data_IF_803333505030
#
_entry.id   IF_803333505030
#
_cell.length_a   1.000
_cell.length_b   1.000
_cell.length_c   1.000
_cell.angle_alpha   90.00
_cell.angle_beta   90.00
_cell.angle_gamma   90.00
#
_symmetry.space_group_name_H-M   'P 1'
#
loop_
_entity.id
_entity.type
_entity.pdbx_description
1 polymer ?
#
# COMPACT_ATOMS: atom_id res chain seq x y z
N UNK A 1 -68.85 -30.59 -21.72
CA UNK A 1 -67.69 -29.98 -22.14
C UNK A 1 -67.11 -29.43 -20.55
N UNK A 2 -66.21 -30.25 -20.14
CA UNK A 2 -65.29 -29.74 -19.46
C UNK A 2 -64.03 -29.14 -19.79
N UNK A 3 -63.69 -27.48 -19.88
CA UNK A 3 -62.48 -26.66 -19.74
C UNK A 3 -61.50 -26.95 -18.94
N UNK A 4 -60.28 -27.63 -19.36
CA UNK A 4 -59.23 -27.68 -18.73
C UNK A 4 -58.49 -26.44 -18.77
N UNK A 5 -58.16 -25.44 -17.42
CA UNK A 5 -57.47 -24.45 -17.36
C UNK A 5 -56.19 -24.78 -16.95
N UNK A 6 -55.01 -24.59 -18.23
CA UNK A 6 -53.88 -25.11 -17.72
C UNK A 6 -53.18 -23.92 -16.62
N UNK A 7 -52.96 -24.18 -15.62
CA UNK A 7 -51.86 -23.30 -14.82
C UNK A 7 -50.63 -23.14 -15.44
N UNK A 8 -50.36 -21.69 -16.09
CA UNK A 8 -48.81 -22.10 -15.65
C UNK A 8 -47.76 -21.52 -14.50
N UNK A 9 -46.80 -22.54 -14.09
CA UNK A 9 -46.45 -21.67 -13.11
C UNK A 9 -44.75 -21.89 -13.50
N UNK A 10 -44.46 -20.24 -13.39
CA UNK A 10 -43.28 -19.76 -13.84
C UNK A 10 -42.59 -20.06 -13.01
N UNK A 11 -41.84 -20.98 -12.78
CA UNK A 11 -40.45 -21.91 -12.09
C UNK A 11 -39.71 -20.04 -11.94
N UNK A 12 -39.97 -19.40 -11.21
CA UNK A 12 -38.18 -18.14 -11.39
C UNK A 12 -37.57 -19.09 -10.68
N UNK A 13 -36.51 -19.12 -11.53
CA UNK A 13 -35.09 -19.44 -10.92
C UNK A 13 -34.40 -18.73 -10.40
N UNK A 14 -33.89 -18.98 -8.69
CA UNK A 14 -33.28 -17.72 -7.80
C UNK A 14 -32.21 -17.42 -8.99
N UNK A 15 -32.06 -15.97 -8.97
CA UNK A 15 -30.91 -15.52 -9.06
C UNK A 15 -29.92 -15.20 -8.10
N UNK A 16 -28.98 -15.94 -8.63
CA UNK A 16 -27.88 -16.17 -8.12
C UNK A 16 -27.20 -14.69 -7.81
N UNK A 17 -27.34 -13.81 -6.52
CA UNK A 17 -26.39 -12.73 -6.01
C UNK A 17 -25.39 -13.04 -6.87
N UNK A 18 -24.90 -11.57 -7.70
CA UNK A 18 -23.54 -10.96 -8.24
C UNK A 18 -23.12 -11.07 -6.98
N UNK A 19 -21.62 -12.03 -6.78
CA UNK A 19 -20.76 -12.03 -5.67
C UNK A 19 -19.40 -11.88 -6.35
N UNK A 20 -18.56 -10.92 -5.41
CA UNK A 20 -17.00 -11.07 -5.43
C UNK A 20 -16.23 -11.25 -4.70
N UNK A 21 -14.96 -12.29 -4.99
CA UNK A 21 -14.11 -12.96 -4.08
C UNK A 21 -12.84 -12.32 -4.33
N UNK A 22 -12.51 -11.81 -2.70
CA UNK A 22 -11.09 -11.33 -3.10
C UNK A 22 -9.84 -11.34 -2.17
N UNK A 23 -8.73 -11.98 -2.17
CA UNK A 23 -7.75 -12.00 -1.62
C UNK A 23 -7.27 -10.77 -1.25
N UNK A 24 -7.07 -10.78 -0.06
CA UNK A 24 -6.39 -9.13 0.45
C UNK A 24 -5.03 -9.60 1.22
N UNK A 25 -3.91 -8.54 1.58
CA UNK A 25 -3.16 -8.20 2.17
C UNK A 25 -3.69 -7.32 3.01
N UNK A 26 -4.80 -6.11 2.30
CA UNK A 26 -5.18 -5.36 3.14
C UNK A 26 -5.54 -5.41 4.37
N UNK A 27 -5.70 -5.07 5.86
CA UNK A 27 -6.31 -5.55 6.97
C UNK A 27 -7.77 -5.35 6.26
N UNK A 28 -8.69 -5.65 7.22
CA UNK A 28 -10.44 -5.40 7.10
C UNK A 28 -10.41 -4.49 7.23
N UNK A 29 -10.26 -3.85 8.11
CA UNK A 29 -11.13 -2.83 8.71
C UNK A 29 -10.73 -1.22 8.06
N UNK A 30 -9.94 -1.33 6.84
CA UNK A 30 -8.97 -0.62 6.40
C UNK A 30 -9.73 -0.38 4.98
N UNK A 31 -10.66 -1.53 4.40
CA UNK A 31 -11.19 -2.24 3.51
C UNK A 31 -12.80 -2.12 3.68
N UNK A 32 -13.03 -2.52 4.86
CA UNK A 32 -14.36 -3.05 4.96
C UNK A 32 -15.46 -2.04 4.97
N UNK A 33 -15.32 -0.58 4.93
CA UNK A 33 -15.88 0.31 5.16
C UNK A 33 -16.45 0.61 3.40
N UNK A 34 -15.31 0.20 2.28
CA UNK A 34 -15.40 0.40 0.91
C UNK A 34 -16.42 -0.41 0.34
N UNK A 35 -15.79 -1.90 0.75
CA UNK A 35 -16.57 -2.99 0.44
C UNK A 35 -18.49 -2.90 1.12
N UNK A 36 -18.27 -2.33 2.00
CA UNK A 36 -20.10 -2.14 2.56
C UNK A 36 -20.44 -1.13 1.77
N UNK A 37 -20.11 -0.11 1.35
CA UNK A 37 -20.72 1.23 0.43
C UNK A 37 -20.80 0.09 -0.59
N UNK A 38 -20.24 -0.30 -1.38
CA UNK A 38 -20.15 -0.67 -2.75
C UNK A 38 -21.28 -1.58 -2.76
N UNK A 39 -21.14 -2.52 -1.57
CA UNK A 39 -22.41 -3.35 -1.53
C UNK A 39 -23.71 -2.76 -1.07
N UNK A 40 -23.98 -1.32 -0.61
CA UNK A 40 -25.34 -0.91 -0.29
C UNK A 40 -25.74 -0.01 -1.43
N UNK A 41 -24.64 0.08 -2.70
CA UNK A 41 -24.86 0.97 -3.40
C UNK A 41 -25.54 -0.34 -5.07
N UNK A 42 -24.46 -1.62 -5.24
CA UNK A 42 -24.60 -1.83 -6.19
C UNK A 42 -25.60 -3.32 -6.33
N UNK A 43 -26.31 -4.28 -4.71
CA UNK A 43 -26.77 -5.17 -4.39
C UNK A 43 -25.52 -6.26 -4.64
N UNK A 44 -24.13 -6.44 -4.90
CA UNK A 44 -23.33 -7.09 -4.96
C UNK A 44 -22.00 -7.37 -3.85
N UNK A 45 -22.63 -8.45 -3.08
CA UNK A 45 -22.24 -9.34 -2.27
C UNK A 45 -20.29 -9.13 -2.37
N UNK A 46 -19.80 -8.82 -1.79
CA UNK A 46 -18.25 -8.74 -1.42
C UNK A 46 -17.48 -9.39 -0.19
N UNK A 47 -17.54 -10.54 -0.64
CA UNK A 47 -16.39 -11.74 0.25
C UNK A 47 -14.86 -11.58 0.09
N UNK A 48 -14.64 -11.15 1.29
CA UNK A 48 -13.25 -10.84 1.49
C UNK A 48 -12.55 -11.74 2.32
N UNK A 49 -10.92 -12.69 2.06
CA UNK A 49 -9.76 -13.41 2.80
C UNK A 49 -9.13 -12.99 2.83
N UNK A 50 -8.11 -12.47 4.11
CA UNK A 50 -7.06 -11.60 4.48
C UNK A 50 -5.53 -12.79 4.02
N UNK A 51 -4.58 -12.69 3.36
CA UNK A 51 -3.69 -13.31 3.15
C UNK A 51 -2.42 -12.98 3.03
N UNK A 52 -1.93 -13.07 4.14
CA UNK A 52 -0.87 -12.21 4.94
C UNK A 52 0.58 -12.36 3.92
N UNK A 53 0.97 -14.01 3.78
CA UNK A 53 1.91 -14.34 3.03
C UNK A 53 1.30 -15.28 2.00
N UNK A 54 2.36 -15.82 0.67
CA UNK A 54 2.11 -16.80 0.10
C UNK A 54 1.17 -16.64 -0.95
N UNK A 55 -0.09 -15.23 -1.40
CA UNK A 55 -0.74 -15.45 -2.42
C UNK A 55 -0.53 -15.98 -3.51
N UNK A 56 0.89 -15.64 -4.37
CA UNK A 56 0.85 -16.25 -5.31
C UNK A 56 1.15 -17.44 -5.68
N UNK A 57 1.67 -17.88 -4.69
CA UNK A 57 1.87 -19.77 -4.61
C UNK A 57 0.00 -20.03 -4.33
N UNK A 58 -0.71 -19.73 -3.77
CA UNK A 58 -1.85 -19.95 -3.22
C UNK A 58 -2.85 -19.87 -4.70
N UNK A 59 -2.62 -18.97 -5.47
CA UNK A 59 -3.29 -18.67 -6.71
C UNK A 59 -3.20 -19.59 -7.75
N UNK A 60 -1.27 -20.17 -7.66
CA UNK A 60 -0.83 -21.06 -8.31
C UNK A 60 -1.24 -22.59 -8.05
N UNK A 61 -1.53 -22.63 -6.72
CA UNK A 61 -2.25 -24.04 -6.36
C UNK A 61 -3.60 -24.44 -6.71
N UNK A 62 -4.45 -23.28 -6.35
CA UNK A 62 -5.36 -23.24 -6.99
C UNK A 62 -6.18 -23.28 -8.22
N UNK A 63 -5.42 -22.85 -9.46
CA UNK A 63 -5.43 -22.39 -10.89
C UNK A 63 -6.82 -21.91 -11.34
N UNK A 64 -7.29 -22.89 -11.97
CA UNK A 64 -8.51 -22.69 -12.61
C UNK A 64 -9.64 -22.70 -11.79
N UNK A 65 -9.46 -23.31 -10.77
CA UNK A 65 -10.33 -23.74 -9.37
C UNK A 65 -10.42 -22.21 -8.35
N UNK A 66 -9.49 -21.38 -8.60
CA UNK A 66 -9.37 -20.31 -7.50
C UNK A 66 -10.68 -19.87 -7.43
N UNK A 67 -11.40 -19.52 -6.29
CA UNK A 67 -12.50 -18.67 -5.96
C UNK A 67 -12.30 -16.77 -5.90
N UNK A 68 -11.09 -16.42 -5.62
CA UNK A 68 -10.85 -15.51 -5.95
C UNK A 68 -11.17 -14.54 -7.54
N UNK A 69 -12.11 -13.70 -7.49
CA UNK A 69 -11.98 -13.11 -9.00
C UNK A 69 -10.56 -11.69 -8.39
N UNK A 70 -10.40 -10.97 -7.60
CA UNK A 70 -9.50 -10.21 -7.70
C UNK A 70 -8.52 -10.40 -6.54
N UNK A 71 -7.88 -9.77 -6.15
CA UNK A 71 -6.54 -9.26 -5.19
C UNK A 71 -6.22 -8.01 -4.90
N UNK A 72 -6.13 -7.97 -3.89
CA UNK A 72 -5.71 -6.68 -2.89
C UNK A 72 -4.16 -6.66 -2.74
N UNK A 73 -3.46 -5.79 -3.06
CA UNK A 73 -2.66 -5.73 -2.10
C UNK A 73 -2.00 -4.26 -1.74
N UNK A 74 -0.55 -4.28 -1.02
CA UNK A 74 -0.57 -2.93 -0.28
C UNK A 74 0.90 -2.64 -0.78
N UNK A 75 1.58 -3.36 -1.69
CA UNK A 75 2.97 -3.23 -1.91
C UNK A 75 3.17 -3.49 -3.60
N UNK A 76 3.61 -2.34 -4.42
CA UNK A 76 4.21 -2.45 -5.85
C UNK A 76 5.25 -3.95 -5.99
N UNK A 77 5.92 -4.36 -4.89
CA UNK A 77 6.46 -5.66 -5.71
C UNK A 77 5.51 -7.10 -5.20
N UNK A 78 4.59 -6.74 -4.17
CA UNK A 78 3.44 -7.67 -4.12
C UNK A 78 2.71 -7.55 -5.55
N UNK A 79 2.62 -7.01 -5.96
CA UNK A 79 1.56 -7.03 -7.72
C UNK A 79 2.74 -7.39 -8.60
N UNK A 80 3.84 -6.96 -8.74
CA UNK A 80 4.31 -7.65 -9.21
C UNK A 80 4.78 -9.09 -9.51
N UNK A 81 5.04 -9.90 -8.20
CA UNK A 81 4.54 -10.84 -7.83
C UNK A 81 3.89 -11.96 -7.95
N UNK A 82 2.76 -11.29 -8.31
CA UNK A 82 1.67 -11.48 -9.11
C UNK A 82 1.69 -11.80 -10.81
N UNK A 83 2.35 -10.78 -11.45
CA UNK A 83 2.14 -10.50 -12.54
C UNK A 83 3.34 -11.73 -13.11
N UNK A 84 4.69 -11.74 -12.19
CA UNK A 84 5.54 -12.82 -12.23
C UNK A 84 5.02 -14.25 -12.06
N UNK A 85 4.33 -14.68 -11.40
CA UNK A 85 3.73 -15.74 -11.14
C UNK A 85 2.88 -15.84 -12.44
N UNK A 86 2.43 -15.26 -13.19
CA UNK A 86 1.17 -15.64 -14.39
C UNK A 86 -0.38 -15.79 -13.75
N UNK A 87 -0.65 -15.39 -12.17
CA UNK A 87 -1.85 -15.48 -12.00
C UNK A 87 -2.83 -14.78 -11.80
N UNK A 88 -2.72 -13.48 -12.76
CA UNK A 88 -3.33 -12.12 -12.57
C UNK A 88 -3.62 -12.20 -14.42
N UNK A 89 -4.79 -11.09 -14.85
CA UNK A 89 -5.08 -11.02 -16.63
C UNK A 89 -5.02 -9.97 -16.35
N UNK A 90 -4.86 -9.12 -17.73
CA UNK A 90 -5.00 -7.89 -18.02
C UNK A 90 -6.46 -7.66 -18.11
N UNK A 91 -6.87 -6.15 -17.77
CA UNK A 91 -8.15 -5.94 -18.23
C UNK A 91 -8.20 -4.46 -18.88
N UNK A 92 -8.41 -4.48 -19.82
CA UNK A 92 -8.59 -3.67 -20.82
C UNK A 92 -10.11 -2.51 -20.83
N UNK A 93 -9.68 -1.36 -19.57
CA UNK A 93 -11.11 -0.92 -19.23
C UNK A 93 -11.44 0.72 -19.36
N UNK A 94 -11.21 1.51 -20.04
CA UNK A 94 -11.47 2.57 -20.41
C UNK A 94 -12.00 3.61 -18.84
N UNK A 95 -12.86 3.40 -18.14
CA UNK A 95 -13.33 3.76 -16.87
C UNK A 95 -11.67 4.00 -16.14
N UNK A 96 -11.29 3.07 -15.56
CA UNK A 96 -10.13 2.07 -15.17
C UNK A 96 -8.75 3.11 -15.59
N UNK A 97 -8.92 2.99 -17.15
CA UNK A 97 -7.90 4.14 -17.81
C UNK A 97 -7.95 5.86 -17.74
N UNK A 98 -9.22 5.90 -17.56
CA UNK A 98 -9.52 7.75 -17.45
C UNK A 98 -9.03 8.03 -15.88
N UNK A 99 -9.87 6.94 -14.70
CA UNK A 99 -9.62 7.05 -13.54
C UNK A 99 -8.10 7.26 -12.55
N UNK A 100 -7.51 6.12 -13.55
CA UNK A 100 -6.09 5.84 -12.65
C UNK A 100 -4.97 6.13 -13.65
N UNK A 101 -4.27 7.24 -13.41
CA UNK A 101 -3.06 7.75 -14.87
C UNK A 101 -1.67 6.69 -14.41
N UNK A 102 -1.14 6.77 -15.34
CA UNK A 102 -0.86 5.73 -16.60
C UNK A 102 0.56 5.56 -15.37
N UNK A 103 0.84 6.07 -14.53
CA UNK A 103 2.09 6.07 -13.24
C UNK A 103 1.55 5.26 -12.39
N UNK A 104 0.40 4.87 -12.17
CA UNK A 104 -0.54 3.90 -11.11
C UNK A 104 -1.19 3.13 -11.84
N UNK A 105 -0.78 2.50 -13.11
CA UNK A 105 -0.93 1.19 -13.45
C UNK A 105 -0.18 0.50 -14.46
N UNK A 106 -0.20 -0.61 -14.61
CA UNK A 106 0.52 -1.66 -15.35
C UNK A 106 0.53 -1.04 -16.48
N UNK A 107 1.55 -0.90 -17.51
CA UNK A 107 1.85 -1.00 -19.00
C UNK A 107 0.38 -1.94 -19.38
N UNK A 108 0.78 -3.04 -19.10
CA UNK A 108 0.04 -3.92 -19.39
C UNK A 108 -1.53 -4.11 -19.32
N UNK A 109 -2.11 -2.98 -18.27
CA UNK A 109 -3.12 -3.58 -17.73
C UNK A 109 -3.67 -4.49 -16.93
N UNK A 110 -2.25 -5.08 -15.84
CA UNK A 110 -2.29 -6.49 -15.40
C UNK A 110 -2.77 -6.02 -13.82
N UNK A 111 -2.60 -4.61 -13.64
CA UNK A 111 -2.87 -4.15 -12.27
C UNK A 111 -2.94 -3.00 -12.09
N UNK A 112 -3.68 -2.09 -11.64
CA UNK A 112 -4.13 -0.80 -11.30
C UNK A 112 -3.86 -0.55 -9.28
N UNK A 113 -3.20 0.84 -9.40
CA UNK A 113 -3.35 1.28 -8.16
C UNK A 113 -4.35 1.81 -8.03
N UNK A 114 -4.86 1.80 -6.25
CA UNK A 114 -5.86 2.18 -5.80
C UNK A 114 -5.47 3.67 -4.91
N UNK A 115 -4.69 3.61 -4.11
CA UNK A 115 -4.29 4.41 -3.57
C UNK A 115 -2.78 5.04 -3.23
N UNK A 116 -1.56 5.95 -3.07
CA UNK A 116 -0.69 5.97 -2.23
C UNK A 116 -0.02 6.51 -1.57
N UNK A 117 1.06 6.62 -0.80
CA UNK A 117 1.51 6.76 -0.17
C UNK A 117 3.04 7.16 0.44
N UNK A 118 3.64 8.28 0.95
CA UNK A 118 4.63 8.28 1.21
C UNK A 118 5.74 7.66 2.33
N UNK A 119 6.62 7.21 1.82
CA UNK A 119 7.84 6.86 3.40
C UNK A 119 8.46 8.03 4.00
N UNK A 120 8.35 8.05 4.73
CA UNK A 120 8.80 9.53 5.48
C UNK A 120 9.39 9.18 6.90
N UNK A 121 9.71 10.37 7.28
CA UNK A 121 10.86 10.26 8.41
C UNK A 121 9.52 10.39 10.14
N UNK A 122 9.21 9.71 10.92
CA UNK A 122 8.60 10.69 12.13
C UNK A 122 9.73 11.30 12.76
N UNK A 123 9.90 12.38 13.28
CA UNK A 123 11.09 13.34 14.05
C UNK A 123 9.88 13.71 15.24
N UNK A 124 10.72 13.11 16.47
CA UNK A 124 10.72 13.28 17.74
C UNK A 124 9.90 15.39 17.89
N UNK A 125 8.76 15.87 18.12
CA UNK A 125 9.07 17.35 18.21
C UNK A 125 9.51 18.38 18.95
N UNK A 126 10.13 17.87 20.24
CA UNK A 126 10.86 18.24 21.50
C UNK A 126 12.35 18.32 21.39
N UNK A 127 13.02 16.93 20.31
CA UNK A 127 14.41 16.52 20.56
C UNK A 127 14.89 16.60 18.60
N UNK A 128 14.33 16.74 18.17
CA UNK A 128 14.66 16.85 16.53
C UNK A 128 14.20 18.46 15.80
N UNK A 129 14.64 19.27 15.19
CA UNK A 129 14.60 20.17 15.17
C UNK A 129 13.75 20.52 13.09
N UNK A 130 12.78 21.07 12.81
CA UNK A 130 12.34 20.90 11.64
C UNK A 130 13.57 21.47 10.73
N UNK A 131 13.88 20.77 9.85
CA UNK A 131 15.04 20.55 8.57
C UNK A 131 16.40 19.95 9.04
N UNK A 132 16.19 19.17 10.04
CA UNK A 132 17.38 18.66 10.38
C UNK A 132 17.54 16.98 9.83
N UNK A 133 16.29 16.84 8.89
CA UNK A 133 16.62 15.49 8.04
C UNK A 133 15.66 16.16 6.96
N UNK A 134 15.93 16.19 5.44
CA UNK A 134 15.67 16.85 4.51
C UNK A 134 15.60 15.91 3.49
N UNK A 135 16.68 14.90 3.26
CA UNK A 135 16.67 13.67 2.74
C UNK A 135 16.90 12.49 3.23
N UNK A 136 16.66 10.75 1.98
CA UNK A 136 17.02 9.94 2.99
C UNK A 136 18.89 9.50 3.30
N UNK A 137 19.40 10.33 2.58
CA UNK A 137 20.81 10.12 2.65
C UNK A 137 21.19 10.45 4.53
N UNK A 138 20.25 11.68 4.43
CA UNK A 138 20.72 12.27 6.06
C UNK A 138 20.60 10.92 6.68
N UNK A 139 19.78 9.92 6.95
CA UNK A 139 19.49 9.05 8.09
C UNK A 139 20.85 7.89 8.12
N UNK A 140 21.90 8.21 7.25
CA UNK A 140 22.74 8.00 7.16
C UNK A 140 23.86 8.75 8.49
N UNK A 141 23.78 10.02 8.41
CA UNK A 141 24.85 10.67 8.73
C UNK A 141 25.16 10.36 10.57
N UNK A 142 26.06 10.07 10.74
CA UNK A 142 26.56 9.55 12.33
C UNK A 142 26.10 10.60 13.45
N UNK A 143 25.83 11.66 13.27
CA UNK A 143 24.73 12.60 14.08
C UNK A 143 23.48 11.91 14.76
N UNK A 144 23.00 10.70 14.21
CA UNK A 144 22.04 9.99 14.44
C UNK A 144 22.30 9.08 14.97
N UNK A 145 23.69 8.67 15.62
CA UNK A 145 24.08 7.13 15.96
C UNK A 145 23.65 7.12 17.22
N UNK A 146 22.98 5.78 17.62
CA UNK A 146 21.78 5.45 18.30
C UNK A 146 20.46 5.94 19.22
N UNK A 147 19.94 7.05 17.87
CA UNK A 147 18.86 7.43 17.75
C UNK A 147 17.75 7.36 16.52
N UNK A 148 18.30 5.87 15.68
CA UNK A 148 17.15 5.82 14.80
C UNK A 148 16.19 4.20 15.31
N UNK A 149 14.53 4.59 15.41
CA UNK A 149 14.14 3.75 15.12
C UNK A 149 13.97 2.95 13.83
N UNK A 150 13.82 1.27 13.80
CA UNK A 150 13.30 0.93 12.34
C UNK A 150 12.88 -0.33 12.46
N UNK A 151 11.81 -0.41 11.81
CA UNK A 151 11.30 -2.34 11.58
C UNK A 151 12.08 -2.82 10.56
N UNK A 152 12.04 -4.09 10.70
CA UNK A 152 12.94 -4.91 9.89
C UNK A 152 13.02 -4.34 8.34
N UNK A 153 14.61 -4.80 8.20
CA UNK A 153 15.02 -4.01 6.92
C UNK A 153 13.99 -4.43 5.76
N UNK A 154 13.87 -6.11 5.97
CA UNK A 154 13.25 -6.84 4.79
C UNK A 154 11.87 -6.91 4.87
N UNK A 155 11.39 -5.72 5.79
CA UNK A 155 9.91 -5.45 5.28
C UNK A 155 10.33 -5.45 4.19
N UNK A 156 8.57 -5.82 3.61
CA UNK A 156 8.30 -5.19 2.38
C UNK A 156 8.65 -3.54 1.78
N UNK A 157 8.36 -2.09 3.01
CA UNK A 157 8.75 -1.36 2.67
C UNK A 157 9.83 -0.46 2.82
N UNK A 158 10.49 -1.39 3.87
CA UNK A 158 11.73 -1.00 3.57
C UNK A 158 12.45 -1.61 2.33
N UNK A 159 12.29 -2.81 1.87
CA UNK A 159 12.98 -3.39 0.50
C UNK A 159 12.46 -2.19 -0.79
N UNK A 160 11.17 -1.75 -0.44
CA UNK A 160 10.94 -0.77 -2.00
C UNK A 160 11.38 0.76 -1.21
N UNK A 161 11.53 1.04 -0.45
CA UNK A 161 12.86 2.37 0.01
C UNK A 161 13.97 2.10 -0.51
N UNK A 162 15.03 0.67 -0.05
CA UNK A 162 16.23 0.60 -0.80
C UNK A 162 16.10 0.15 -2.10
N UNK A 163 15.53 -0.30 -2.91
CA UNK A 163 14.93 -0.28 -3.60
C UNK A 163 14.98 0.46 -4.72
N UNK A 164 14.24 1.71 -4.27
CA UNK A 164 14.06 3.68 -4.82
C UNK A 164 15.02 3.95 -4.94
N UNK A 165 16.06 3.54 -3.77
CA UNK A 165 17.17 4.45 -3.29
C UNK A 165 18.37 4.05 -4.69
N UNK A 166 17.97 2.58 -5.26
CA UNK A 166 18.90 2.37 -5.53
C UNK A 166 18.76 2.29 -7.26
N UNK A 167 17.73 3.01 -7.54
CA UNK A 167 17.27 3.69 -9.14
C UNK A 167 17.92 5.53 -8.84
N UNK A 168 18.40 5.72 -7.90
CA UNK A 168 19.10 7.32 -7.20
C UNK A 168 20.60 7.54 -7.24
N UNK A 169 20.98 6.14 -7.07
CA UNK A 169 21.99 5.58 -6.61
C UNK A 169 22.91 4.76 -6.81
N UNK A 170 24.11 4.22 -7.41
CA UNK A 170 25.05 3.05 -7.13
C UNK A 170 24.62 1.67 -6.38
N UNK A 171 24.98 1.01 -6.46
CA UNK A 171 25.16 -0.46 -5.51
C UNK A 171 25.83 -0.13 -4.22
N UNK A 172 27.22 0.67 -4.30
CA UNK A 172 28.58 0.60 -3.55
C UNK A 172 27.70 2.02 -2.52
N UNK A 173 27.25 3.03 -3.32
CA UNK A 173 26.58 3.95 -2.87
C UNK A 173 25.13 3.57 -1.50
N UNK A 174 24.62 2.80 -2.21
CA UNK A 174 23.11 2.51 -1.07
C UNK A 174 23.72 1.24 0.01
N UNK A 175 25.05 0.37 -0.43
CA UNK A 175 25.07 -0.55 0.11
C UNK A 175 26.17 0.44 1.87
N UNK A 176 26.94 1.71 1.40
CA UNK A 176 27.60 2.23 2.30
C UNK A 176 26.40 3.05 3.08
N UNK A 177 25.04 4.16 2.56
CA UNK A 177 24.08 4.65 3.26
C UNK A 177 23.45 3.32 4.20
N UNK A 178 22.99 2.11 3.75
CA UNK A 178 22.56 0.95 4.83
C UNK A 178 23.26 0.95 5.70
N UNK A 179 24.72 0.71 5.70
CA UNK A 179 25.78 0.66 6.71
C UNK A 179 25.65 2.05 7.89
N UNK A 180 24.94 2.75 7.35
CA UNK A 180 25.39 4.34 8.13
C UNK A 180 24.22 4.09 8.86
N UNK A 181 23.07 3.64 7.93
CA UNK A 181 21.74 3.75 8.92
C UNK A 181 21.48 2.76 9.53
N UNK A 182 22.24 1.66 9.29
CA UNK A 182 22.71 0.51 10.24
C UNK A 182 23.16 0.84 11.73
N UNK A 183 24.62 1.62 11.56
CA UNK A 183 25.04 2.04 12.62
C UNK A 183 24.48 3.22 13.53
N UNK A 184 23.65 3.87 12.92
CA UNK A 184 22.63 4.68 13.27
C UNK A 184 21.34 4.36 14.44
N UNK A 185 21.23 2.88 14.15
CA UNK A 185 19.92 2.43 14.88
C UNK A 185 20.21 2.73 16.41
N UNK A 186 19.00 2.93 17.31
CA UNK A 186 19.02 2.21 18.53
C UNK A 186 18.57 1.29 19.49
N UNK A 187 18.73 0.12 18.57
CA UNK A 187 18.46 -1.07 19.49
C UNK A 187 18.18 -1.80 17.42
N UNK A 188 18.49 -2.51 18.02
CA UNK A 188 17.83 -4.17 16.68
C UNK A 188 16.30 -3.51 16.08
N UNK A 189 16.06 -3.80 14.46
CA UNK A 189 15.11 -4.04 14.37
C UNK A 189 13.82 -4.54 14.75
N UNK A 190 12.86 -3.90 14.93
CA UNK A 190 12.08 -4.53 15.63
C UNK A 190 10.62 -4.02 15.64
N UNK A 191 9.33 -5.06 15.32
CA UNK A 191 7.48 -4.28 15.32
C UNK A 191 7.22 -3.74 14.02
N UNK A 192 6.46 -2.60 14.20
CA UNK A 192 6.37 -2.23 12.62
C UNK A 192 6.08 -0.95 12.81
N UNK A 193 5.85 0.05 12.13
CA UNK A 193 5.36 0.98 11.75
C UNK A 193 4.94 2.10 12.56
N UNK A 194 4.01 2.01 13.46
CA UNK A 194 3.79 2.33 14.38
C UNK A 194 3.97 2.04 16.12
N UNK A 195 4.55 0.73 16.22
CA UNK A 195 5.46 0.31 17.50
C UNK A 195 6.65 1.51 17.15
N UNK A 196 7.14 2.03 15.86
CA UNK A 196 8.22 3.56 15.96
C UNK A 196 8.13 4.32 16.61
N UNK A 197 6.96 4.66 16.27
CA UNK A 197 5.91 6.28 16.49
C UNK A 197 6.30 5.92 18.37
N UNK A 198 5.61 5.06 18.61
CA UNK A 198 5.69 4.48 20.18
C UNK A 198 6.72 4.22 20.53
N UNK A 199 8.00 4.00 20.13
CA UNK A 199 9.70 3.77 20.59
C UNK A 199 9.92 5.55 20.83
N UNK A 200 9.48 5.90 20.08
CA UNK A 200 10.01 7.68 19.82
C UNK A 200 9.21 8.33 20.68
N UNK A 201 7.97 8.51 21.37
CA UNK A 201 7.22 8.92 22.77
C UNK A 201 7.96 8.40 23.89
N UNK A 202 8.13 6.91 23.88
CA UNK A 202 8.90 6.69 25.14
C UNK A 202 10.46 6.90 25.36
N UNK A 203 10.69 7.55 24.25
CA UNK A 203 12.28 8.75 24.11
C UNK A 203 13.52 7.23 23.68
N UNK A 204 13.15 6.34 23.43
CA UNK A 204 13.93 5.15 22.86
C UNK A 204 15.00 5.53 21.99
N UNK A 205 14.53 6.33 20.86
CA UNK A 205 14.62 7.07 19.89
C UNK A 205 14.09 7.98 19.48
N UNK A 206 14.96 9.00 18.63
CA UNK A 206 14.43 10.58 18.13
C UNK A 206 14.07 10.18 16.92
N UNK A 207 14.19 9.86 16.05
CA UNK A 207 13.57 9.37 14.54
C UNK A 207 13.42 8.04 14.09
N UNK A 208 12.25 7.70 13.18
CA UNK A 208 12.20 6.53 12.32
C UNK A 208 11.40 6.88 11.18
N UNK A 209 11.37 5.69 10.01
CA UNK A 209 11.05 5.09 8.87
C UNK A 209 9.18 4.65 8.66
N UNK A 210 8.50 5.19 8.50
CA UNK A 210 7.23 4.84 8.67
C UNK A 210 6.46 5.31 7.29
N UNK A 211 5.48 4.93 6.75
CA UNK A 211 4.54 5.77 6.47
C UNK A 211 3.54 6.49 6.57
N UNK A 212 2.66 7.53 5.33
CA UNK A 212 1.95 8.56 6.07
C UNK A 212 0.90 8.13 7.10
N UNK A 213 -0.21 7.05 6.69
CA UNK A 213 -1.07 6.66 7.00
C UNK A 213 -1.46 6.66 8.06
N UNK A 214 -0.90 5.56 8.33
CA UNK A 214 0.05 5.49 10.08
C UNK A 214 -0.38 6.46 11.12
N UNK A 215 -0.17 7.43 10.72
CA UNK A 215 -0.07 9.08 11.63
C UNK A 215 -1.35 9.54 11.68
N UNK A 216 -2.36 9.40 10.36
CA UNK A 216 -3.93 9.60 10.56
C UNK A 216 -4.15 8.24 11.54
N UNK A 217 -4.34 7.34 11.09
CA UNK A 217 -4.87 6.25 11.97
C UNK A 217 -4.66 6.43 13.80
N UNK A 218 -3.86 6.74 13.84
CA UNK A 218 -2.99 6.35 15.87
C UNK A 218 -3.65 8.05 15.75
N UNK A 219 -3.94 9.10 15.37
CA UNK A 219 -4.55 10.56 15.62
C UNK A 219 -5.98 10.42 15.90
N UNK A 220 -6.26 9.72 15.25
CA UNK A 220 -7.79 8.69 15.24
C UNK A 220 -8.01 7.66 16.18
N UNK A 221 -7.00 7.44 16.76
CA UNK A 221 -7.22 6.67 17.94
C UNK A 221 -6.94 6.69 19.12
N UNK A 222 -7.94 6.95 19.78
CA UNK A 222 -7.83 7.58 21.74
C UNK A 222 -6.23 7.09 22.24
N UNK A 223 -5.90 5.52 22.02
CA UNK A 223 -5.18 5.05 22.88
C UNK A 223 -3.59 5.62 22.41
N UNK A 224 -3.71 5.57 21.08
CA UNK A 224 -2.59 6.04 20.04
C UNK A 224 -2.23 7.27 20.03
N UNK A 225 -3.14 7.96 20.21
CA UNK A 225 -2.92 9.77 19.89
C UNK A 225 -2.19 10.55 20.89
N UNK A 226 -1.49 9.73 21.87
CA UNK A 226 -0.25 10.78 22.58
C UNK A 226 0.87 9.96 22.11
N UNK A 227 1.16 9.14 21.00
CA UNK A 227 2.39 8.94 20.76
C UNK A 227 2.12 9.48 19.44
N UNK A 228 1.20 9.62 18.60
CA UNK A 228 1.36 10.68 17.20
C UNK A 228 1.33 11.97 17.41
N UNK A 229 1.37 12.43 18.75
CA UNK A 229 0.96 13.78 18.97
C UNK A 229 2.52 14.32 19.57
N UNK A 230 2.99 13.19 19.76
CA UNK A 230 4.96 13.40 20.34
C UNK A 230 5.43 13.61 18.84
N UNK A 231 5.23 13.18 17.79
CA UNK A 231 6.20 13.32 16.28
C UNK A 231 5.28 13.98 15.39
N UNK A 232 6.17 14.81 14.40
CA UNK A 232 5.85 15.38 13.60
C UNK A 232 6.56 14.44 12.22
N UNK A 233 5.76 15.00 11.02
CA UNK A 233 6.04 14.02 10.05
C UNK A 233 7.00 15.28 8.87
N UNK A 234 8.44 14.52 8.29
CA UNK A 234 9.60 15.28 7.53
C UNK A 234 9.22 13.98 6.62
N UNK A 235 9.05 14.58 5.32
CA UNK A 235 9.20 14.11 3.88
C UNK A 235 10.56 14.41 3.17
N UNK A 236 11.20 13.37 3.25
CA UNK A 236 12.92 13.39 3.12
C UNK A 236 12.97 13.19 1.48
N UNK A 237 13.58 13.73 0.85
CA UNK A 237 13.65 13.33 -1.30
C UNK A 237 15.00 12.67 -0.83
N UNK A 238 14.92 12.01 -2.15
CA UNK A 238 16.43 11.60 -2.63
C UNK A 238 16.94 12.72 -3.39
N UNK A 239 18.12 12.85 -3.08
CA UNK A 239 19.43 13.96 -3.51
C UNK A 239 19.39 14.36 -5.03
N UNK A 240 18.11 15.33 -5.36
CA UNK A 240 17.90 15.59 -6.89
C UNK A 240 16.42 15.32 -7.02
N UNK A 241 15.79 14.31 -6.30
CA UNK A 241 14.57 13.96 -6.99
C UNK A 241 13.34 14.00 -6.01
N UNK A 242 12.52 13.12 -5.38
CA UNK A 242 11.79 13.31 -4.87
C UNK A 242 11.33 12.41 -3.62
N UNK A 243 10.15 12.59 -2.66
CA UNK A 243 9.73 11.64 -1.59
C UNK A 243 9.16 10.09 -2.28
N UNK A 244 9.95 8.97 -1.88
CA UNK A 244 9.35 7.99 -2.28
C UNK A 244 8.03 7.51 -1.85
N UNK A 245 7.31 7.47 -3.12
CA UNK A 245 5.96 6.62 -2.88
C UNK A 245 5.76 5.34 -3.61
N UNK A 246 4.84 5.11 -2.64
CA UNK A 246 4.32 3.49 -2.79
C UNK A 246 2.80 3.48 -3.02
N UNK A 247 2.42 2.24 -3.50
CA UNK A 247 0.89 2.21 -3.70
C UNK A 247 0.27 1.10 -3.09
N UNK A 248 -1.13 0.68 -2.82
CA UNK A 248 -2.12 -0.07 -2.72
C UNK A 248 -2.59 -0.46 -4.25
N UNK A 249 -3.01 -1.75 -4.51
CA UNK A 249 -3.65 -2.20 -6.26
C UNK A 249 -4.42 -3.03 -5.71
N UNK A 250 -5.13 -3.13 -6.97
CA UNK A 250 -5.95 -4.59 -7.34
C UNK A 250 -5.77 -5.12 -8.80
N UNK A 251 -5.86 -6.42 -9.11
CA UNK A 251 -5.74 -7.29 -10.01
C UNK A 251 -6.72 -7.89 -9.92
N UNK A 252 -7.43 -8.30 -11.21
CA UNK A 252 -7.99 -9.71 -11.25
C UNK A 252 -7.02 -11.11 -11.68
N UNK A 253 -7.76 -11.65 -10.93
CA UNK A 253 -7.20 -13.62 -10.85
C UNK A 253 -7.40 -13.85 -12.57
N UNK A 254 -6.60 -14.89 -12.85
CA UNK A 254 -6.92 -15.31 -14.30
C UNK A 254 -8.02 -16.24 -14.05
N UNK A 255 -8.55 -16.88 -13.14
CA UNK A 255 -9.76 -17.46 -12.58
C UNK A 255 -10.71 -17.26 -12.70
N UNK A 256 -10.80 -16.21 -12.13
CA UNK A 256 -11.66 -14.64 -11.85
C UNK A 256 -13.33 -15.49 -12.14
N UNK A 257 -14.35 -15.85 -11.00
CA UNK A 257 -15.32 -16.28 -11.75
C UNK A 257 -16.52 -15.63 -12.21
N UNK A 258 -16.79 -14.41 -11.59
CA UNK A 258 -17.26 -13.37 -12.01
C UNK A 258 -16.50 -12.21 -12.45
N UNK A 259 -15.94 -12.12 -13.66
CA UNK A 259 -15.50 -11.10 -13.94
C UNK A 259 -16.25 -9.67 -14.04
N UNK A 260 -17.61 -9.83 -14.28
CA UNK A 260 -18.12 -8.58 -14.16
C UNK A 260 -18.63 -7.94 -13.24
N UNK A 261 -18.67 -8.68 -12.31
CA UNK A 261 -18.82 -7.86 -10.86
C UNK A 261 -17.44 -7.47 -10.24
N UNK A 262 -16.39 -8.29 -10.62
CA UNK A 262 -15.57 -7.62 -10.22
C UNK A 262 -14.85 -6.35 -11.19
N UNK A 263 -15.25 -6.46 -12.49
CA UNK A 263 -14.71 -5.08 -12.93
C UNK A 263 -15.57 -4.05 -12.32
N UNK A 264 -16.81 -4.33 -12.26
CA UNK A 264 -17.92 -3.32 -11.31
C UNK A 264 -17.03 -2.73 -10.00
N UNK A 265 -16.56 -3.86 -9.50
CA UNK A 265 -16.01 -3.03 -8.06
C UNK A 265 -14.44 -2.36 -8.12
N UNK A 266 -13.77 -2.54 -9.23
CA UNK A 266 -12.21 -2.23 -9.94
C UNK A 266 -12.69 -0.88 -9.81
N UNK A 267 -13.85 -0.92 -11.17
CA UNK A 267 -14.47 0.74 -11.37
C UNK A 267 -14.90 1.74 -10.16
N UNK A 268 -15.71 1.04 -9.56
CA UNK A 268 -16.01 2.01 -8.51
C UNK A 268 -15.02 2.15 -6.99
N UNK A 269 -13.92 1.09 -7.15
CA UNK A 269 -12.36 1.49 -6.13
C UNK A 269 -11.98 3.10 -6.60
N UNK A 270 -12.00 2.94 -7.81
CA UNK A 270 -11.55 4.04 -8.84
C UNK A 270 -11.95 5.27 -8.93
N UNK A 271 -13.64 5.32 -8.37
CA UNK A 271 -14.12 6.69 -8.45
C UNK A 271 -14.30 7.66 -7.35
N UNK A 272 -14.49 8.65 -7.67
CA UNK A 272 -14.36 9.55 -6.66
C UNK A 272 -15.16 9.66 -5.46
N UNK A 273 -15.83 8.46 -5.05
CA UNK A 273 -16.62 8.63 -4.01
C UNK A 273 -15.59 7.40 -3.03
N UNK A 274 -14.99 6.56 -3.90
CA UNK A 274 -14.04 5.38 -2.95
C UNK A 274 -12.98 6.36 -2.91
N UNK A 275 -12.36 7.11 -3.57
CA UNK A 275 -10.86 7.63 -3.76
C UNK A 275 -11.53 8.70 -2.27
N UNK A 276 -12.90 9.29 -2.08
CA UNK A 276 -12.68 10.58 -0.99
C UNK A 276 -12.81 9.52 0.22
N UNK A 277 -13.67 7.87 0.27
CA UNK A 277 -13.42 7.34 1.38
C UNK A 277 -11.81 6.69 1.97
N UNK A 278 -10.96 6.52 0.96
CA UNK A 278 -9.85 6.30 0.82
C UNK A 278 -9.05 7.54 1.78
N UNK A 279 -8.85 9.14 1.23
CA UNK A 279 -8.15 9.87 1.86
C UNK A 279 -8.99 10.13 3.57
N UNK A 280 -10.05 10.23 3.65
CA UNK A 280 -10.75 10.62 4.79
C UNK A 280 -10.47 9.46 5.75
N UNK A 281 -10.74 8.04 5.62
CA UNK A 281 -11.03 6.91 6.60
C UNK A 281 -9.43 6.28 6.74
N UNK A 282 -9.01 6.28 5.43
CA UNK A 282 -7.50 5.48 5.62
C UNK A 282 -6.33 6.36 5.56
N UNK A 283 -6.37 7.91 5.45
CA UNK A 283 -5.70 9.06 5.45
C UNK A 283 -4.24 8.82 4.12
N UNK A 284 -4.76 8.00 3.37
CA UNK A 284 -4.31 8.07 2.34
C UNK A 284 -4.39 8.76 1.24
N UNK A 285 -3.57 8.95 0.49
CA UNK A 285 -3.51 10.07 -0.91
C UNK A 285 -4.12 9.01 -2.09
N UNK A 286 -5.43 9.86 -2.36
CA UNK A 286 -5.68 9.51 -3.54
C UNK A 286 -5.10 9.61 -4.84
N UNK A 287 -5.30 8.85 -5.77
CA UNK A 287 -4.16 9.00 -7.40
C UNK A 287 -5.70 9.02 -8.34
N UNK A 288 -6.48 9.25 -8.18
CA UNK A 288 -7.38 9.74 -9.16
C UNK A 288 -7.41 11.12 -9.05
N UNK A 289 -7.13 11.67 -10.38
CA UNK A 289 -6.73 13.51 -10.11
C UNK A 289 -8.14 14.14 -9.89
N UNK A 290 -7.80 15.45 -9.31
CA UNK A 290 -8.80 16.41 -8.88
C UNK A 290 -9.93 15.64 -7.58
N UNK A 291 -9.22 14.70 -7.19
CA UNK A 291 -10.00 14.08 -5.59
C UNK A 291 -9.03 14.79 -4.74
N UNK A 292 -9.32 15.46 -3.35
CA UNK A 292 -9.16 16.08 -2.53
C UNK A 292 -9.14 14.95 -1.24
N UNK A 293 -7.41 15.39 -0.85
CA UNK A 293 -7.12 14.74 0.57
C UNK A 293 -7.71 15.19 1.65
N UNK A 294 -7.92 14.68 2.55
CA UNK A 294 -8.51 15.03 3.87
C UNK A 294 -7.59 16.36 4.46
N UNK A 295 -8.43 17.16 5.51
CA UNK A 295 -7.97 18.42 6.18
C UNK A 295 -6.73 17.81 6.97
N UNK A 296 -6.79 16.48 7.63
CA UNK A 296 -5.41 15.79 7.91
C UNK A 296 -4.41 15.24 7.42
N UNK A 297 -4.40 15.02 5.99
CA UNK A 297 -3.64 14.65 5.43
C UNK A 297 -2.80 15.91 4.58
N UNK A 298 -3.78 16.94 4.41
CA UNK A 298 -3.61 18.52 3.95
C UNK A 298 -2.84 19.07 5.09
N UNK A 299 -2.93 18.62 5.98
CA UNK A 299 -2.03 19.47 7.30
C UNK A 299 -0.43 19.14 7.37
N UNK A 300 -0.32 17.95 7.15
CA UNK A 300 0.94 17.67 7.01
C UNK A 300 1.82 18.16 5.79
N UNK A 301 1.33 19.21 5.14
CA UNK A 301 2.30 20.16 4.66
C UNK A 301 2.74 19.39 2.86
N UNK A 302 3.41 20.30 1.65
CA UNK A 302 3.49 19.68 0.65
C UNK A 302 4.67 19.17 0.46
N UNK A 303 5.13 18.19 -0.16
CA UNK A 303 6.02 17.57 -0.90
C UNK A 303 5.98 17.61 -2.47
N UNK A 304 7.04 17.32 -2.70
CA UNK A 304 7.65 16.60 -4.11
C UNK A 304 7.28 15.26 -4.43
N UNK A 305 6.72 14.63 -4.82
CA UNK A 305 6.85 12.83 -4.93
C UNK A 305 7.97 12.59 -5.66
N UNK A 306 8.53 11.50 -5.83
CA UNK A 306 9.66 10.89 -6.50
C UNK A 306 8.79 10.22 -7.41
N UNK A 307 9.24 10.63 -8.89
CA UNK A 307 9.02 10.43 -10.00
C UNK A 307 9.39 8.92 -11.03
N UNK A 308 10.19 7.93 -10.15
CA UNK A 308 10.09 6.91 -9.99
C UNK A 308 9.48 5.80 -10.60
N UNK A 309 9.28 5.38 -11.55
CA UNK A 309 8.36 4.32 -12.30
C UNK A 309 8.41 3.24 -11.39
N UNK A 310 7.13 2.81 -11.09
CA UNK A 310 6.96 1.74 -9.46
C UNK A 310 7.60 0.33 -10.15
N UNK A 311 7.17 0.30 -11.40
CA UNK A 311 7.88 -1.13 -12.26
C UNK A 311 9.22 -1.00 -11.87
N UNK A 312 9.94 -0.09 -11.94
CA UNK A 312 11.56 0.48 -11.73
C UNK A 312 11.60 -0.63 -10.11
N UNK A 313 11.09 0.23 -9.45
CA UNK A 313 11.17 -0.04 -8.14
C UNK A 313 11.24 -1.04 -7.46
N UNK A 314 9.95 -1.93 -8.29
CA UNK A 314 9.65 -3.10 -7.90
C UNK A 314 11.06 -4.05 -8.68
N UNK A 315 11.40 -3.79 -9.94
CA UNK A 315 12.47 -4.56 -10.58
C UNK A 315 13.60 -4.89 -9.79
N UNK A 316 14.19 -4.08 -8.91
CA UNK A 316 15.35 -3.72 -7.96
C UNK A 316 15.08 -4.22 -6.99
N UNK A 317 13.94 -4.75 -6.57
CA UNK A 317 13.74 -5.59 -4.77
C UNK A 317 14.59 -6.71 -4.77
N UNK A 318 15.26 -7.35 -5.75
CA UNK A 318 16.56 -8.63 -4.81
C UNK A 318 17.73 -8.08 -4.86
N UNK A 319 17.62 -7.09 -5.82
CA UNK A 319 19.12 -6.87 -5.37
C UNK A 319 18.82 -5.75 -4.00
N UNK A 320 18.13 -5.01 -3.52
CA UNK A 320 17.48 -4.57 -2.24
C UNK A 320 17.87 -5.57 -1.06
N UNK A 321 16.84 -6.38 -1.29
CA UNK A 321 16.92 -7.76 -0.24
C UNK A 321 18.50 -8.37 -0.28
N UNK A 322 19.43 -8.17 -1.36
CA UNK A 322 20.30 -8.89 -0.92
C UNK A 322 21.45 -7.96 -0.67
N UNK A 323 21.52 -7.16 -0.51
CA UNK A 323 22.20 -5.66 0.17
C UNK A 323 21.73 -5.51 1.70
N UNK A 324 20.36 -5.97 2.00
CA UNK A 324 20.43 -5.74 3.19
C UNK A 324 20.63 -7.07 3.79
N UNK A 325 20.98 -8.28 3.66
CA UNK A 325 21.05 -9.28 3.85
C UNK A 325 23.11 -8.99 4.04
N UNK A 326 23.83 -8.99 3.15
CA UNK A 326 24.86 -8.63 3.12
C UNK A 326 25.32 -7.65 4.07
N UNK A 327 24.70 -6.24 4.52
CA UNK A 327 24.79 -5.52 5.86
C UNK A 327 24.34 -6.06 6.89
N UNK A 328 23.25 -7.21 7.35
CA UNK A 328 23.05 -7.90 8.56
C UNK A 328 22.39 -6.89 8.73
N UNK A 329 21.26 -6.02 8.05
CA UNK A 329 20.71 -5.17 8.69
C UNK A 329 19.73 -5.36 9.71
N UNK A 330 19.43 -6.81 9.53
CA UNK A 330 18.26 -6.65 10.47
C UNK A 330 18.89 -7.51 12.22
N UNK A 331 20.53 -7.58 12.20
CA UNK A 331 21.14 -8.04 13.24
C UNK A 331 21.59 -9.53 13.79
#
# INVERSE_FOLDING_TARGET
MFRLTLVAVCLSAPVLADEVNIYSHRQPELIQPLLDRFTAETGIAVNIAFVDKGMAERLKAEGDRSPADLVLTVDIGRLIELVDANVIQPVDDPVLQANIPAQYRDPGNQWFGLTSRARIVYAAKDRVKPGEITTYEDLADPKWKGRICMRSGLSDYNVALTAAYLLHHSTAETKAWLQGLKANLAHKPAGVDRDQVKSIWAGECDIAVGNTYYIGQMLADPEQKAYADAIRIDFPVFAGAGTHMNISGVAMTKAAPDKAAALKLMEWLASDEAQTIYSQTNFEFPIKPDVATSALVKSWGSFTPDTAGLADIAAKRPEAVTLMEDVDFDG
#
